data_IF_103556949196
#
_entry.id   IF_103556949196
#
_cell.length_a   1.000
_cell.length_b   1.000
_cell.length_c   1.000
_cell.angle_alpha   90.00
_cell.angle_beta   90.00
_cell.angle_gamma   90.00
#
_symmetry.space_group_name_H-M   'P 1'
#
loop_
_entity.id
_entity.type
_entity.pdbx_description
1 polymer ?
#
# COMPACT_ATOMS: atom_id res chain seq x y z
N UNK A 1 -0.16 -46.47 -48.84
CA UNK A 1 1.63 -45.65 -48.46
C UNK A 1 1.15 -43.99 -49.02
N UNK A 2 0.92 -43.01 -47.97
CA UNK A 2 0.73 -42.20 -48.53
C UNK A 2 0.75 -40.75 -47.23
N UNK A 3 1.64 -41.17 -46.33
CA UNK A 3 1.36 -39.90 -45.11
C UNK A 3 1.58 -38.61 -45.46
N UNK A 4 0.56 -38.08 -45.91
CA UNK A 4 0.72 -36.67 -45.46
C UNK A 4 -0.42 -35.47 -45.23
N UNK A 5 -0.13 -34.92 -43.70
CA UNK A 5 -0.95 -34.36 -43.00
C UNK A 5 -0.74 -33.73 -41.26
N UNK A 6 0.42 -33.60 -41.70
CA UNK A 6 1.00 -32.98 -40.57
C UNK A 6 2.80 -32.05 -40.16
N UNK A 7 2.64 -30.96 -41.21
CA UNK A 7 3.90 -29.98 -41.67
C UNK A 7 2.97 -28.64 -41.33
N UNK A 8 1.85 -28.30 -41.35
CA UNK A 8 1.45 -26.81 -41.48
C UNK A 8 0.96 -26.99 -40.12
N UNK A 9 0.36 -27.58 -39.55
CA UNK A 9 0.21 -27.11 -38.23
C UNK A 9 1.21 -27.01 -36.77
N UNK A 10 2.13 -28.03 -36.81
CA UNK A 10 3.48 -27.39 -36.17
C UNK A 10 3.82 -26.51 -36.20
N UNK A 11 4.37 -25.45 -37.43
CA UNK A 11 4.55 -24.19 -37.74
C UNK A 11 3.85 -22.81 -37.38
N UNK A 12 2.74 -23.04 -37.18
CA UNK A 12 1.48 -22.28 -36.98
C UNK A 12 1.29 -22.52 -35.35
N UNK A 13 1.56 -23.47 -34.58
CA UNK A 13 2.02 -23.86 -33.51
C UNK A 13 3.09 -22.91 -32.97
N UNK A 14 4.01 -23.14 -33.12
CA UNK A 14 5.35 -22.92 -32.64
C UNK A 14 4.98 -21.28 -33.12
N UNK A 15 5.24 -20.63 -34.06
CA UNK A 15 4.65 -19.32 -34.43
C UNK A 15 3.66 -18.47 -33.82
N UNK A 16 2.19 -19.37 -33.02
CA UNK A 16 1.64 -19.05 -31.90
C UNK A 16 2.29 -18.89 -30.35
N UNK A 17 3.23 -19.65 -30.33
CA UNK A 17 3.70 -20.02 -28.51
C UNK A 17 4.55 -18.88 -28.57
N UNK A 18 5.22 -18.44 -29.82
CA UNK A 18 6.55 -17.37 -29.82
C UNK A 18 5.83 -16.04 -29.51
N UNK A 19 4.54 -15.79 -30.01
CA UNK A 19 3.67 -14.71 -30.34
C UNK A 19 3.24 -14.53 -28.82
N UNK A 20 2.66 -15.81 -27.92
CA UNK A 20 2.32 -15.29 -26.69
C UNK A 20 3.05 -15.30 -25.46
N UNK A 21 4.85 -15.93 -25.89
CA UNK A 21 5.51 -16.00 -25.01
C UNK A 21 6.27 -14.25 -25.14
N UNK A 22 5.62 -13.51 -26.23
CA UNK A 22 6.47 -12.06 -26.80
C UNK A 22 5.30 -11.26 -25.57
N UNK A 23 3.88 -11.63 -26.00
CA UNK A 23 2.81 -10.82 -25.40
C UNK A 23 3.08 -11.25 -23.80
N UNK A 24 3.31 -12.18 -23.31
CA UNK A 24 3.83 -12.10 -21.76
C UNK A 24 4.68 -11.87 -21.05
N UNK A 25 5.75 -11.78 -21.95
CA UNK A 25 6.97 -11.17 -21.50
C UNK A 25 6.61 -9.50 -21.39
N UNK A 26 6.42 -8.56 -22.32
CA UNK A 26 5.62 -7.56 -22.60
C UNK A 26 4.30 -7.28 -21.48
N UNK A 27 3.92 -8.19 -20.89
CA UNK A 27 2.76 -8.18 -20.19
C UNK A 27 3.50 -8.14 -18.73
N UNK A 28 4.64 -8.80 -18.50
CA UNK A 28 5.40 -8.89 -17.35
C UNK A 28 6.27 -7.27 -16.67
N UNK A 29 6.87 -6.95 -18.20
CA UNK A 29 7.17 -5.61 -17.97
C UNK A 29 6.44 -4.65 -17.75
N UNK A 30 4.95 -4.50 -18.96
CA UNK A 30 4.63 -3.42 -17.62
C UNK A 30 3.75 -3.79 -16.39
N UNK A 31 3.57 -4.93 -15.71
CA UNK A 31 2.98 -4.96 -14.85
C UNK A 31 3.92 -4.81 -13.57
N UNK A 32 5.75 -4.91 -14.08
CA UNK A 32 6.84 -4.71 -12.96
C UNK A 32 6.98 -2.83 -12.96
N UNK A 33 6.00 -2.16 -14.17
CA UNK A 33 6.43 -1.12 -14.27
C UNK A 33 5.49 -0.13 -13.50
N UNK A 34 4.09 -0.52 -13.95
CA UNK A 34 3.09 -0.36 -12.89
C UNK A 34 2.90 0.25 -10.98
N UNK A 35 3.94 -1.67 -11.04
CA UNK A 35 4.38 -1.74 -9.49
C UNK A 35 5.20 -0.96 -9.31
N UNK A 36 6.24 0.03 -10.10
CA UNK A 36 7.78 0.95 -9.57
C UNK A 36 7.03 2.31 -9.65
N UNK A 37 5.87 2.55 -10.47
CA UNK A 37 5.13 3.90 -10.37
C UNK A 37 4.18 3.96 -9.45
N UNK A 38 3.74 2.81 -8.87
CA UNK A 38 2.89 2.88 -7.70
C UNK A 38 3.95 3.08 -6.25
N UNK A 39 4.81 2.63 -6.49
CA UNK A 39 5.76 2.62 -5.13
C UNK A 39 6.62 4.02 -5.51
N UNK A 40 6.68 5.30 -6.55
CA UNK A 40 7.21 6.08 -6.62
C UNK A 40 6.83 6.77 -6.26
N UNK A 41 4.76 6.92 -6.50
CA UNK A 41 3.70 7.81 -5.63
C UNK A 41 3.99 7.98 -4.68
N UNK A 42 3.56 6.20 -3.78
CA UNK A 42 3.58 6.19 -2.42
C UNK A 42 4.70 6.89 -1.56
N UNK A 43 5.53 6.77 -2.35
CA UNK A 43 6.98 7.45 -1.24
C UNK A 43 6.92 9.22 -1.47
N UNK A 44 6.51 9.56 -2.91
CA UNK A 44 6.43 10.72 -3.28
C UNK A 44 5.40 11.65 -2.63
N UNK A 45 4.47 11.08 -2.17
CA UNK A 45 3.15 11.65 -1.11
C UNK A 45 3.51 11.44 -0.09
N UNK A 46 4.03 10.24 0.69
CA UNK A 46 4.92 10.46 2.10
C UNK A 46 5.51 11.13 2.66
N UNK A 47 6.62 11.49 1.57
CA UNK A 47 7.85 12.52 1.85
C UNK A 47 6.90 13.79 1.72
N UNK A 48 6.19 14.53 0.79
CA UNK A 48 5.38 15.80 0.87
C UNK A 48 4.49 15.62 1.94
N UNK A 49 3.95 15.02 3.03
CA UNK A 49 3.34 14.52 3.85
C UNK A 49 4.44 14.78 5.42
N UNK A 50 5.44 13.61 5.02
CA UNK A 50 6.42 14.35 6.38
C UNK A 50 6.70 15.87 6.27
N UNK A 51 7.41 16.29 4.99
CA UNK A 51 8.32 17.87 4.60
C UNK A 51 7.74 18.77 5.73
N UNK A 52 5.75 18.46 5.24
CA UNK A 52 4.93 19.47 5.40
C UNK A 52 4.46 19.75 6.99
N UNK A 53 4.43 18.32 7.74
CA UNK A 53 4.46 18.13 9.17
C UNK A 53 5.79 18.77 9.62
N UNK A 54 7.12 18.67 9.02
CA UNK A 54 7.91 19.07 9.56
C UNK A 54 8.09 20.44 9.94
N UNK A 55 8.16 21.44 8.50
CA UNK A 55 8.29 22.19 8.36
C UNK A 55 6.52 23.10 9.09
N UNK A 56 5.41 22.42 9.68
CA UNK A 56 4.80 22.83 10.38
C UNK A 56 5.24 22.63 12.10
N UNK A 57 5.82 21.93 12.45
CA UNK A 57 6.53 21.73 13.67
C UNK A 57 7.96 22.34 14.01
N UNK A 58 8.58 23.19 12.73
CA UNK A 58 9.53 24.43 12.92
C UNK A 58 8.56 25.52 13.09
N UNK A 59 7.78 26.24 12.09
CA UNK A 59 6.33 26.71 12.16
C UNK A 59 5.77 27.07 14.01
N UNK A 60 5.76 25.85 14.42
CA UNK A 60 4.79 25.84 15.69
C UNK A 60 6.29 26.68 16.76
N UNK A 61 7.22 26.43 16.70
CA UNK A 61 8.30 26.63 17.27
C UNK A 61 8.73 27.65 17.53
N UNK A 62 8.38 28.94 16.23
CA UNK A 62 8.65 30.04 16.21
C UNK A 62 7.18 30.66 16.82
N UNK A 63 6.30 30.07 16.61
CA UNK A 63 5.23 30.36 17.42
C UNK A 63 4.73 30.81 19.14
N UNK A 64 5.77 29.44 19.38
CA UNK A 64 5.40 28.79 20.60
C UNK A 64 5.43 29.93 21.97
N UNK A 65 6.19 30.80 21.94
CA UNK A 65 6.13 31.79 23.13
C UNK A 65 5.21 33.12 22.99
N UNK A 66 4.52 33.03 21.27
CA UNK A 66 3.24 33.78 21.41
C UNK A 66 1.93 32.99 21.69
N UNK A 67 1.32 34.02 22.72
CA UNK A 67 0.17 33.52 23.21
C UNK A 67 -0.64 33.60 22.12
N UNK A 68 -1.06 35.15 21.44
CA UNK A 68 -1.63 35.78 20.67
C UNK A 68 -1.79 34.75 19.37
N UNK A 69 -0.73 34.41 19.38
CA UNK A 69 -0.48 33.47 17.41
C UNK A 69 -0.68 32.32 17.70
N UNK A 70 -0.24 31.27 18.59
CA UNK A 70 -0.45 30.01 19.21
C UNK A 70 -1.91 29.28 18.67
N UNK A 71 -2.96 30.09 19.20
CA UNK A 71 -4.13 29.36 18.82
C UNK A 71 -4.14 29.72 17.31
N UNK A 72 -4.25 30.99 16.62
CA UNK A 72 -5.05 30.93 15.33
C UNK A 72 -3.85 29.80 14.42
N UNK A 73 -2.36 29.50 14.44
CA UNK A 73 -1.54 28.89 13.88
C UNK A 73 -2.23 28.04 14.20
N UNK A 74 -2.00 27.06 14.85
CA UNK A 74 -2.93 25.54 15.50
C UNK A 74 -4.20 25.35 15.00
N UNK A 75 -4.80 26.36 14.88
CA UNK A 75 -6.56 26.13 14.24
C UNK A 75 -6.13 26.27 12.68
N UNK A 76 -5.18 27.07 12.30
CA UNK A 76 -4.74 26.39 10.91
C UNK A 76 -4.49 25.35 10.51
N UNK A 77 -3.03 25.39 10.97
CA UNK A 77 -2.24 24.47 10.67
C UNK A 77 -2.82 22.94 11.46
N UNK A 78 -3.63 22.34 12.46
CA UNK A 78 -3.99 21.44 12.46
C UNK A 78 -4.68 20.25 11.62
N UNK A 79 -5.72 20.78 11.54
CA UNK A 79 -7.02 20.78 10.43
C UNK A 79 -6.25 20.44 8.61
N UNK A 80 -4.90 21.07 8.62
CA UNK A 80 -4.93 21.48 7.00
C UNK A 80 -3.85 19.87 7.47
N UNK A 81 -3.20 19.51 8.19
CA UNK A 81 -2.19 18.49 8.36
C UNK A 81 -3.25 17.45 8.78
N UNK A 82 -4.25 17.17 9.06
CA UNK A 82 -5.06 15.69 9.15
C UNK A 82 -5.72 15.56 7.97
N UNK A 83 -6.41 16.77 6.78
CA UNK A 83 -7.06 16.59 6.26
C UNK A 83 -6.12 15.57 4.99
N UNK A 84 -4.73 16.39 4.68
CA UNK A 84 -3.00 15.82 3.77
C UNK A 84 -3.00 14.46 4.37
N UNK A 85 -3.14 14.02 5.60
CA UNK A 85 -2.64 12.92 5.88
C UNK A 85 -3.52 11.42 5.99
N UNK A 86 -5.09 12.41 5.92
CA UNK A 86 -6.68 11.62 5.43
C UNK A 86 -6.10 11.57 4.03
N UNK A 87 -5.99 12.68 3.15
CA UNK A 87 -5.62 11.85 1.36
C UNK A 87 -4.71 11.15 0.99
N UNK A 88 -3.45 11.42 1.82
CA UNK A 88 -2.16 10.64 1.60
C UNK A 88 -2.40 8.94 2.17
N UNK A 89 -3.35 8.64 3.29
CA UNK A 89 -3.66 7.78 3.86
C UNK A 89 -4.28 6.44 2.69
N UNK A 90 -5.29 7.84 2.08
CA UNK A 90 -6.59 7.14 1.34
C UNK A 90 -5.53 6.26 -0.30
N UNK A 91 -4.84 7.39 -0.18
CA UNK A 91 -4.24 6.91 -1.77
C UNK A 91 -2.73 5.79 -1.32
N UNK A 92 -2.34 5.71 -0.62
CA UNK A 92 -1.60 4.66 -0.03
C UNK A 92 -2.50 3.47 -0.01
N UNK A 93 -3.33 3.27 0.90
CA UNK A 93 -4.12 1.97 0.82
C UNK A 93 -4.69 1.37 -0.37
N UNK A 94 -5.33 2.58 -1.55
CA UNK A 94 -5.28 2.45 -2.91
C UNK A 94 -4.18 2.16 -3.88
N UNK A 95 -3.35 2.57 -3.94
CA UNK A 95 -1.90 2.01 -4.16
C UNK A 95 -1.38 0.23 -3.80
N UNK A 96 -1.25 0.29 -2.33
CA UNK A 96 -1.46 -1.14 -2.05
C UNK A 96 -2.09 -2.27 -2.50
N UNK A 97 -3.52 -1.87 -2.88
CA UNK A 97 -4.47 -2.75 -3.35
C UNK A 97 -3.94 -3.12 -4.92
N UNK A 98 -3.91 -2.15 -5.58
CA UNK A 98 -3.19 -1.81 -6.97
C UNK A 98 -2.07 -2.86 -7.22
N UNK A 99 -0.92 -2.46 -6.25
CA UNK A 99 0.45 -3.85 -6.13
C UNK A 99 -0.13 -4.81 -5.33
N UNK A 100 -0.85 -5.05 -5.17
CA UNK A 100 -1.65 -7.06 -5.15
C UNK A 100 -2.39 -7.23 -6.30
N UNK A 101 -2.65 -6.86 -7.02
CA UNK A 101 -3.66 -6.81 -8.10
C UNK A 101 -2.64 -7.29 -9.23
N UNK A 102 -1.61 -6.54 -9.08
CA UNK A 102 -0.22 -6.53 -10.30
C UNK A 102 0.37 -7.69 -9.79
N UNK A 103 0.70 -8.16 -8.32
CA UNK A 103 1.65 -9.28 -8.36
C UNK A 103 0.92 -10.90 -8.52
N UNK A 104 -0.31 -10.57 -8.50
CA UNK A 104 -1.30 -11.71 -8.42
C UNK A 104 -1.08 -11.94 -10.17
N UNK A 105 -1.05 -11.20 -10.82
CA UNK A 105 -0.78 -10.76 -12.15
C UNK A 105 -0.07 -11.64 -13.27
N UNK A 106 1.30 -11.13 -12.12
CA UNK A 106 2.55 -11.83 -12.29
C UNK A 106 2.84 -13.23 -11.76
N UNK A 107 1.89 -13.45 -10.76
CA UNK A 107 2.31 -14.80 -10.31
C UNK A 107 1.16 -15.71 -11.91
N UNK A 108 0.30 -15.02 -12.24
CA UNK A 108 -0.58 -16.07 -13.03
C UNK A 108 0.40 -16.29 -14.15
N UNK A 109 1.20 -15.22 -14.70
CA UNK A 109 2.03 -15.44 -15.65
C UNK A 109 3.09 -16.56 -15.33
N UNK A 110 3.76 -16.24 -14.50
CA UNK A 110 4.66 -17.44 -14.05
C UNK A 110 4.20 -19.10 -13.56
N UNK A 111 3.10 -19.32 -13.34
CA UNK A 111 2.49 -20.19 -13.15
C UNK A 111 2.38 -20.88 -14.80
N UNK A 112 1.89 -20.21 -15.40
CA UNK A 112 1.61 -20.48 -16.94
C UNK A 112 3.13 -20.89 -17.42
N UNK A 113 4.03 -20.22 -17.49
CA UNK A 113 5.77 -20.43 -18.04
C UNK A 113 5.95 -21.96 -17.32
N UNK A 114 5.57 -22.09 -16.02
CA UNK A 114 6.13 -23.65 -15.11
C UNK A 114 5.63 -24.88 -15.45
N UNK A 115 4.13 -24.51 -15.80
CA UNK A 115 3.30 -25.62 -16.50
C UNK A 115 4.17 -26.00 -17.80
N UNK A 116 3.94 -25.13 -18.74
CA UNK A 116 4.40 -25.26 -20.57
C UNK A 116 5.73 -25.34 -20.47
N UNK A 117 6.88 -25.23 -19.88
CA UNK A 117 8.21 -25.11 -20.12
C UNK A 117 9.41 -25.49 -19.17
N UNK A 118 8.74 -25.48 -18.25
CA UNK A 118 9.87 -25.66 -17.08
C UNK A 118 9.12 -27.15 -15.62
N UNK A 119 8.08 -28.15 -16.06
CA UNK A 119 7.75 -28.80 -15.32
C UNK A 119 9.03 -29.68 -14.84
N UNK A 120 9.77 -29.80 -14.69
CA UNK A 120 11.33 -30.81 -14.77
C UNK A 120 12.15 -29.61 -13.99
N UNK A 121 12.57 -28.38 -13.92
CA UNK A 121 13.00 -27.59 -12.97
C UNK A 121 12.77 -26.34 -12.23
N UNK A 122 13.00 -26.68 -11.15
CA UNK A 122 12.20 -25.68 -9.87
C UNK A 122 12.85 -24.12 -10.07
N UNK A 123 13.32 -23.92 -10.97
CA UNK A 123 12.91 -22.15 -11.66
C UNK A 123 11.65 -21.51 -11.35
N UNK A 124 10.80 -21.40 -11.45
CA UNK A 124 9.22 -21.34 -11.31
C UNK A 124 8.59 -22.18 -9.96
N UNK A 125 9.16 -23.22 -9.67
CA UNK A 125 8.73 -23.91 -7.52
C UNK A 125 7.64 -23.04 -6.97
N UNK A 126 8.39 -21.63 -6.74
CA UNK A 126 7.56 -20.96 -6.00
C UNK A 126 6.13 -20.11 -6.34
N UNK A 127 5.80 -20.57 -8.16
CA UNK A 127 4.56 -19.96 -8.80
C UNK A 127 3.96 -21.08 -9.03
N UNK A 128 4.25 -22.39 -8.28
CA UNK A 128 3.43 -23.68 -8.90
C UNK A 128 2.67 -24.52 -7.60
N UNK A 129 4.13 -24.66 -6.43
CA UNK A 129 4.29 -25.39 -5.73
C UNK A 129 2.85 -25.64 -4.74
N UNK A 130 1.59 -25.19 -5.10
CA UNK A 130 0.78 -24.89 -3.91
C UNK A 130 -0.56 -24.69 -4.72
N UNK A 131 -1.36 -25.00 -6.05
CA UNK A 131 -2.41 -24.79 -6.17
C UNK A 131 -3.51 -23.57 -5.97
N UNK A 132 -2.79 -22.93 -4.89
CA UNK A 132 -3.73 -21.25 -4.54
C UNK A 132 -2.70 -20.32 -4.98
N UNK A 133 -3.26 -19.85 -5.95
CA UNK A 133 -2.47 -18.35 -6.60
C UNK A 133 -2.38 -17.34 -5.47
N UNK A 134 -2.42 -17.46 -4.35
CA UNK A 134 -2.43 -16.60 -3.35
C UNK A 134 -1.57 -16.88 -2.20
N UNK A 135 -0.94 -18.50 -2.40
CA UNK A 135 0.29 -18.79 -1.59
C UNK A 135 1.56 -18.55 -2.56
N UNK A 136 1.51 -18.49 -3.62
CA UNK A 136 2.34 -18.04 -4.58
C UNK A 136 3.26 -16.91 -4.37
N UNK A 137 1.99 -16.13 -3.73
CA UNK A 137 2.33 -14.55 -2.87
C UNK A 137 3.02 -14.75 -2.02
N UNK A 138 2.94 -15.69 -1.01
CA UNK A 138 3.35 -16.12 0.28
C UNK A 138 4.76 -16.47 -0.18
N UNK A 139 5.28 -17.25 -1.11
CA UNK A 139 6.80 -17.88 -0.86
C UNK A 139 7.63 -16.55 -1.73
N UNK A 140 6.79 -15.84 -2.75
CA UNK A 140 8.13 -14.38 -3.18
C UNK A 140 8.07 -13.46 -2.30
N UNK A 141 7.15 -13.19 -1.05
CA UNK A 141 7.50 -12.13 0.14
C UNK A 141 7.90 -12.46 1.16
N UNK A 142 8.22 -13.96 1.19
CA UNK A 142 9.05 -14.51 2.46
C UNK A 142 7.88 -14.81 3.85
N UNK A 143 6.75 -14.60 3.85
CA UNK A 143 5.85 -14.41 4.91
C UNK A 143 4.42 -14.39 4.75
N UNK A 144 3.43 -15.26 5.72
CA UNK A 144 2.12 -15.00 5.56
C UNK A 144 1.49 -13.63 5.49
N UNK A 145 0.69 -13.40 4.90
CA UNK A 145 0.09 -12.02 4.84
C UNK A 145 -0.96 -11.93 6.47
N UNK A 146 0.09 -11.83 7.51
CA UNK A 146 -0.04 -11.51 8.57
C UNK A 146 -0.85 -10.31 8.77
N UNK A 147 -2.05 -10.12 9.52
CA UNK A 147 -2.45 -8.84 9.83
C UNK A 147 -1.63 -7.57 10.50
N UNK A 148 -0.45 -8.47 11.09
CA UNK A 148 1.03 -7.21 11.49
C UNK A 148 1.69 -7.27 10.79
N UNK A 149 1.80 -7.85 9.44
CA UNK A 149 2.37 -7.17 8.31
C UNK A 149 1.97 -6.40 7.35
N UNK A 150 0.57 -6.23 7.80
CA UNK A 150 -0.12 -4.57 7.54
C UNK A 150 0.56 -3.63 8.06
N UNK A 151 0.88 -3.62 9.12
CA UNK A 151 0.98 -1.96 10.18
C UNK A 151 3.01 -1.93 9.68
N UNK A 152 2.95 -3.01 9.22
CA UNK A 152 4.90 -2.37 8.52
C UNK A 152 4.80 -1.62 7.15
N UNK A 153 3.76 -1.39 6.39
CA UNK A 153 3.30 -0.66 5.27
C UNK A 153 3.32 1.16 5.52
N UNK A 154 4.19 1.50 4.47
CA UNK A 154 4.12 2.87 4.38
C UNK A 154 2.40 3.58 4.89
N UNK A 155 1.60 2.83 4.12
CA UNK A 155 0.30 3.46 4.81
C UNK A 155 -0.11 3.07 6.03
N UNK A 156 0.46 2.49 7.01
CA UNK A 156 -0.05 2.21 8.44
C UNK A 156 0.69 3.33 8.99
N UNK A 157 2.04 3.45 8.77
CA UNK A 157 2.77 3.94 9.30
C UNK A 157 2.32 6.00 9.00
N UNK A 158 1.95 6.41 8.18
CA UNK A 158 1.34 7.40 7.75
C UNK A 158 0.17 7.50 8.46
N UNK A 159 -0.78 6.56 8.61
CA UNK A 159 -1.84 6.62 9.40
C UNK A 159 -1.76 6.62 10.85
N UNK A 160 -0.44 6.01 11.28
CA UNK A 160 -0.41 6.41 12.94
C UNK A 160 -0.50 8.06 13.01
N UNK A 161 0.78 8.39 12.03
CA UNK A 161 1.14 9.68 12.26
C UNK A 161 -0.41 10.68 11.83
N UNK A 162 -1.30 10.25 11.06
CA UNK A 162 -2.79 11.23 10.94
C UNK A 162 -3.50 10.43 12.75
N UNK A 163 -3.56 9.82 12.84
CA UNK A 163 -4.09 9.49 14.30
C UNK A 163 -3.99 10.25 15.34
N UNK A 164 -2.43 10.24 15.59
CA UNK A 164 -1.79 11.01 16.17
C UNK A 164 -2.28 12.58 16.46
N UNK A 165 -2.39 13.23 14.77
CA UNK A 165 -2.67 14.72 14.84
C UNK A 165 -4.23 14.74 14.48
N UNK A 166 -5.36 13.85 14.56
CA UNK A 166 -6.43 13.87 15.10
C UNK A 166 -6.54 14.01 16.53
N UNK A 167 -5.81 13.23 17.56
CA UNK A 167 -5.61 13.16 18.88
C UNK A 167 -5.36 14.56 19.01
N UNK A 168 -4.35 15.15 18.53
CA UNK A 168 -4.18 16.44 18.80
C UNK A 168 -5.23 17.47 18.58
N UNK A 169 -5.69 17.04 17.51
CA UNK A 169 -6.90 18.17 17.57
C UNK A 169 -7.75 18.04 18.49
N UNK A 170 -8.47 16.54 18.74
CA UNK A 170 -9.08 16.60 19.81
C UNK A 170 -9.14 16.90 21.28
N UNK A 171 -7.63 16.83 21.69
CA UNK A 171 -7.01 17.41 22.75
C UNK A 171 -7.40 18.85 22.81
N UNK A 172 -6.65 19.45 21.51
CA UNK A 172 -7.02 20.84 21.66
C UNK A 172 -8.37 21.79 21.82
N UNK A 173 -9.72 20.62 20.82
CA UNK A 173 -10.88 21.23 21.00
C UNK A 173 -11.78 20.79 22.64
N UNK A 174 -11.29 20.06 23.07
CA UNK A 174 -11.24 19.70 24.57
C UNK A 174 -10.75 20.69 25.22
N UNK A 175 -9.24 20.85 25.03
CA UNK A 175 -8.92 21.98 25.53
C UNK A 175 -9.60 23.35 25.89
N UNK A 176 -10.21 23.77 24.76
CA UNK A 176 -10.95 25.05 24.73
C UNK A 176 -12.60 25.02 25.19
N UNK A 177 -12.68 23.77 26.13
CA UNK A 177 -14.07 23.85 26.56
C UNK A 177 -13.92 24.28 28.00
N UNK A 178 -12.76 24.50 28.47
CA UNK A 178 -12.38 24.81 29.74
C UNK A 178 -12.21 23.85 30.85
N UNK A 179 -12.49 22.18 30.27
CA UNK A 179 -12.30 21.17 31.18
C UNK A 179 -10.24 20.96 31.29
N UNK A 180 -10.19 19.74 32.69
CA UNK A 180 -9.34 19.80 33.19
C UNK A 180 -7.83 19.28 31.72
N UNK A 181 -6.83 19.59 32.11
CA UNK A 181 -5.65 19.30 31.08
C UNK A 181 -5.97 17.87 30.69
N UNK A 182 -5.75 17.08 31.87
CA UNK A 182 -6.16 15.97 32.02
C UNK A 182 -6.54 15.21 31.22
N UNK A 183 -8.12 15.41 31.23
CA UNK A 183 -9.23 15.09 30.86
C UNK A 183 -9.00 15.64 28.78
N UNK A 184 -8.45 16.24 28.89
CA UNK A 184 -8.34 16.94 27.50
C UNK A 184 -7.23 15.91 26.52
N UNK A 185 -6.15 15.67 27.08
CA UNK A 185 -4.94 14.71 26.93
C UNK A 185 -5.75 13.08 26.86
N UNK A 186 -6.18 13.03 28.04
CA UNK A 186 -7.18 11.47 28.05
C UNK A 186 -7.96 11.51 26.86
N UNK A 187 -9.07 12.49 26.19
CA UNK A 187 -9.61 11.99 25.08
C UNK A 187 -9.22 12.01 24.12
N UNK A 188 -7.99 13.01 23.59
CA UNK A 188 -7.26 13.21 22.61
C UNK A 188 -5.81 11.81 22.58
N UNK A 189 -5.73 11.47 23.25
CA UNK A 189 -5.07 9.64 23.38
C UNK A 189 -6.51 8.92 22.95
N UNK A 190 -7.80 8.62 23.67
CA UNK A 190 -8.32 7.88 23.34
C UNK A 190 -9.11 7.77 21.26
N UNK A 191 -9.31 9.02 21.26
CA UNK A 191 -9.93 9.52 20.01
C UNK A 191 -8.36 9.05 18.93
N UNK A 192 -6.73 9.25 19.23
CA UNK A 192 -5.77 8.58 18.59
C UNK A 192 -5.89 7.08 18.61
N UNK A 193 -6.09 6.70 19.40
CA UNK A 193 -6.59 5.72 19.10
C UNK A 193 -7.29 4.73 18.37
N UNK A 194 -8.40 5.57 18.48
CA UNK A 194 -9.83 5.10 17.98
C UNK A 194 -9.48 5.11 16.19
N UNK A 195 -8.73 6.22 15.82
CA UNK A 195 -8.87 6.61 14.56
C UNK A 195 -7.36 5.93 13.91
N UNK A 196 -6.49 5.50 14.67
CA UNK A 196 -5.58 4.45 14.22
C UNK A 196 -6.18 2.78 14.22
N UNK A 197 -6.89 2.67 15.17
CA UNK A 197 -7.54 1.50 15.10
C UNK A 197 -8.40 0.84 13.49
N UNK A 198 -9.27 2.47 13.34
CA UNK A 198 -10.00 2.55 12.55
C UNK A 198 -9.52 2.32 10.94
N UNK A 199 -8.56 3.20 11.14
CA UNK A 199 -7.58 3.10 9.70
C UNK A 199 -6.97 2.08 9.52
N UNK A 200 -6.09 0.98 10.83
CA UNK A 200 -6.06 -0.16 10.79
C UNK A 200 -6.85 -1.02 10.14
N UNK A 201 -8.00 -1.24 10.52
CA UNK A 201 -9.52 -1.77 10.07
C UNK A 201 -9.79 -1.38 8.66
N UNK A 202 -9.55 -0.10 7.90
CA UNK A 202 -9.53 0.12 6.82
C UNK A 202 -8.79 -0.83 5.83
N UNK A 203 -7.35 -0.79 6.31
CA UNK A 203 -6.70 -1.48 5.47
C UNK A 203 -6.80 -2.72 5.23
N UNK A 204 -7.29 -3.29 6.97
CA UNK A 204 -7.73 -4.87 6.48
C UNK A 204 -9.08 -5.01 5.61
N UNK A 205 -10.36 -4.21 5.72
CA UNK A 205 -10.97 -4.15 4.32
C UNK A 205 -10.85 -4.54 2.97
N UNK A 206 -10.07 -3.40 2.86
CA UNK A 206 -9.50 -3.32 1.46
C UNK A 206 -8.13 -4.18 1.00
N UNK A 207 -7.58 -4.61 1.75
CA UNK A 207 -7.16 -5.83 1.24
C UNK A 207 -7.33 -7.11 0.50
N UNK A 208 -6.84 -7.69 -0.52
CA UNK A 208 -7.88 -8.51 -1.07
C UNK A 208 -7.44 -9.46 -0.57
N UNK A 209 -6.07 -9.92 0.17
CA UNK A 209 -5.10 -11.37 0.39
C UNK A 209 -6.00 -11.85 2.07
N UNK A 210 -7.11 -11.54 2.15
CA UNK A 210 -7.45 -11.47 3.37
C UNK A 210 -8.62 -12.26 3.56
N UNK A 211 -9.76 -12.01 2.19
CA UNK A 211 -10.71 -12.54 1.73
C UNK A 211 -11.33 -13.96 1.12
#
# INVERSE_FOLDING_TARGET
MAVTGTKGGGMDEQAREQALLTALTTEHFVLQTSRSATIAESVGRATVFLTMLSAALIGLGFVSTSGQLLKPYLGAVVPTLVITGLFTFGRLVQTMVENELDLQRIQRIRAYYHRQFAGEHDFFADAVLDGDLQRAEWAAVGNRPSRWQLLLTTGAMVGAVNALLIGLAATLLTGLTGGSPKLAVAVGVAVALVAFGAQVAYIQRASISLG
#
